data_IF_583107373629
#
_entry.id   IF_583107373629
#
_cell.length_a   1.000
_cell.length_b   1.000
_cell.length_c   1.000
_cell.angle_alpha   90.00
_cell.angle_beta   90.00
_cell.angle_gamma   90.00
#
_symmetry.space_group_name_H-M   'P 1'
#
loop_
_entity.id
_entity.type
_entity.pdbx_description
1 polymer ?
#
# COMPACT_ATOMS: atom_id res chain seq x y z
N UNK A 1 -46.33 -4.72 -18.96
CA UNK A 1 -45.17 -3.51 -18.20
C UNK A 1 -44.04 -4.02 -18.52
N UNK A 2 -43.33 -3.36 -19.26
CA UNK A 2 -41.61 -3.92 -19.74
C UNK A 2 -40.84 -2.89 -18.60
N UNK A 3 -40.70 -3.30 -17.01
CA UNK A 3 -39.46 -2.65 -16.38
C UNK A 3 -38.43 -2.14 -17.49
N UNK A 4 -38.17 -0.77 -17.56
CA UNK A 4 -37.15 -0.49 -18.21
C UNK A 4 -36.18 -0.86 -17.39
N UNK A 5 -35.49 -1.90 -16.67
CA UNK A 5 -34.40 -1.89 -15.69
C UNK A 5 -33.17 -1.55 -16.36
N UNK A 6 -32.00 -0.80 -16.66
CA UNK A 6 -30.99 -0.34 -16.88
C UNK A 6 -30.30 -1.37 -17.76
N UNK A 7 -29.86 -1.69 -18.92
CA UNK A 7 -28.55 -2.80 -19.40
C UNK A 7 -27.41 -2.76 -18.82
N UNK A 8 -26.75 -3.62 -17.77
CA UNK A 8 -25.62 -3.42 -17.50
C UNK A 8 -24.75 -4.01 -18.68
N UNK A 9 -23.83 -3.09 -18.84
CA UNK A 9 -22.71 -2.53 -19.47
C UNK A 9 -21.68 -2.51 -19.20
N UNK A 10 -20.58 -3.68 -19.40
CA UNK A 10 -19.16 -3.29 -18.96
C UNK A 10 -18.42 -3.18 -20.06
N UNK A 11 -18.09 -2.04 -20.18
CA UNK A 11 -17.42 -1.01 -20.89
C UNK A 11 -15.45 -0.93 -20.86
N UNK A 12 -14.81 -0.63 -21.71
CA UNK A 12 -13.30 -0.55 -21.76
C UNK A 12 -12.78 0.57 -20.61
N UNK A 13 -13.70 0.75 -19.88
CA UNK A 13 -13.27 1.39 -18.13
C UNK A 13 -13.00 0.27 -17.38
N UNK A 14 -14.07 -0.41 -17.12
CA UNK A 14 -14.38 -2.18 -16.41
C UNK A 14 -12.54 -2.84 -16.77
N UNK A 15 -12.37 -3.21 -18.10
CA UNK A 15 -11.38 -3.95 -18.23
C UNK A 15 -10.31 -3.54 -18.24
N UNK A 16 -10.03 -2.28 -18.44
CA UNK A 16 -8.82 -1.38 -17.75
C UNK A 16 -8.66 -1.69 -16.24
N UNK A 17 -9.47 -0.99 -15.75
CA UNK A 17 -9.46 -0.67 -13.96
C UNK A 17 -9.33 -2.31 -13.65
N UNK A 18 -10.00 -3.48 -14.10
CA UNK A 18 -9.72 -4.82 -13.43
C UNK A 18 -8.44 -4.80 -13.99
N UNK A 19 -7.96 -4.99 -15.42
CA UNK A 19 -6.70 -5.48 -16.09
C UNK A 19 -5.48 -4.42 -15.30
N UNK A 20 -5.66 -3.39 -14.56
CA UNK A 20 -4.46 -2.59 -13.75
C UNK A 20 -4.27 -3.19 -12.75
N UNK A 21 -5.30 -3.77 -12.13
CA UNK A 21 -5.35 -3.99 -10.32
C UNK A 21 -4.20 -5.86 -10.91
N UNK A 22 -4.69 -6.56 -11.60
CA UNK A 22 -4.77 -7.73 -12.22
C UNK A 22 -3.10 -7.45 -12.61
N UNK A 23 -2.33 -6.60 -13.84
CA UNK A 23 -1.14 -6.65 -13.69
C UNK A 23 0.03 -6.23 -12.76
N UNK A 24 -0.83 -5.05 -11.90
CA UNK A 24 0.66 -4.62 -10.39
C UNK A 24 0.36 -6.03 -10.01
N UNK A 25 -0.41 -7.48 -9.66
CA UNK A 25 -0.63 -8.00 -8.72
C UNK A 25 0.87 -9.01 -9.22
N UNK A 26 1.43 -9.12 -10.47
CA UNK A 26 2.53 -9.58 -10.63
C UNK A 26 4.10 -9.53 -9.94
N UNK A 27 3.59 -8.14 -9.17
CA UNK A 27 4.49 -7.32 -8.66
C UNK A 27 4.62 -6.77 -7.39
N UNK A 28 3.39 -7.97 -6.49
CA UNK A 28 3.27 -8.07 -5.21
C UNK A 28 4.38 -8.43 -4.62
N UNK A 29 4.99 -8.17 -3.12
CA UNK A 29 5.64 -9.61 -2.50
C UNK A 29 4.77 -10.29 -2.22
N UNK A 30 3.42 -10.55 -1.82
CA UNK A 30 2.70 -11.39 -1.74
C UNK A 30 2.45 -12.25 -2.99
N UNK A 31 2.63 -12.27 -3.95
CA UNK A 31 2.83 -12.94 -5.04
C UNK A 31 4.28 -14.02 -5.02
N UNK A 32 5.37 -13.31 -4.71
CA UNK A 32 6.15 -14.36 -4.07
C UNK A 32 6.36 -15.13 -3.26
N UNK A 33 5.93 -14.92 -1.74
CA UNK A 33 5.65 -15.40 -0.94
C UNK A 33 4.51 -17.10 -1.31
N UNK A 34 3.83 -17.10 -2.48
CA UNK A 34 2.66 -17.95 -2.65
C UNK A 34 3.38 -18.14 -3.72
N UNK A 35 2.55 -19.09 -4.81
CA UNK A 35 2.81 -19.32 -6.13
C UNK A 35 1.88 -17.91 -6.66
N UNK A 36 2.50 -17.59 -7.53
CA UNK A 36 2.28 -16.28 -8.15
C UNK A 36 1.06 -16.32 -8.80
N UNK A 37 0.98 -17.91 -9.98
CA UNK A 37 -0.64 -18.05 -10.32
C UNK A 37 -1.44 -17.76 -9.36
N UNK A 38 -1.75 -18.36 -8.19
CA UNK A 38 -2.83 -18.58 -6.93
C UNK A 38 -3.29 -17.38 -6.51
N UNK A 39 -2.33 -16.44 -6.33
CA UNK A 39 -2.32 -14.72 -5.75
C UNK A 39 -2.63 -14.21 -7.16
N UNK A 40 -2.21 -14.05 -8.23
CA UNK A 40 -3.10 -13.36 -9.27
C UNK A 40 -4.16 -13.77 -9.56
N UNK A 41 -4.46 -14.97 -9.89
CA UNK A 41 -6.15 -15.54 -9.94
C UNK A 41 -6.96 -14.90 -8.96
N UNK A 42 -6.22 -15.24 -7.31
CA UNK A 42 -7.14 -14.73 -5.60
C UNK A 42 -7.31 -12.84 -6.08
N UNK A 43 -6.60 -12.42 -6.98
CA UNK A 43 -6.22 -10.88 -7.28
C UNK A 43 -7.44 -10.88 -8.52
N UNK A 44 -7.48 -11.68 -9.40
CA UNK A 44 -8.45 -11.42 -10.65
C UNK A 44 -9.77 -11.56 -10.73
N UNK A 45 -10.05 -11.98 -9.39
CA UNK A 45 -11.34 -12.95 -8.73
C UNK A 45 -11.69 -11.93 -8.15
N UNK A 46 -11.17 -11.20 -6.80
CA UNK A 46 -11.85 -10.53 -6.29
C UNK A 46 -11.56 -8.92 -6.67
N UNK A 47 -10.74 -8.28 -7.87
CA UNK A 47 -11.02 -7.50 -8.48
C UNK A 47 -12.19 -7.89 -8.89
N UNK A 48 -12.04 -8.21 -9.70
CA UNK A 48 -13.43 -8.42 -10.70
C UNK A 48 -14.55 -8.59 -10.43
N UNK A 49 -14.72 -9.16 -9.16
CA UNK A 49 -16.09 -9.81 -8.20
C UNK A 49 -16.47 -7.75 -7.65
N UNK A 50 -15.06 -7.06 -7.33
CA UNK A 50 -15.77 -5.41 -6.82
C UNK A 50 -16.03 -4.93 -7.73
N UNK A 51 -15.43 -4.78 -9.04
CA UNK A 51 -15.45 -3.76 -10.06
C UNK A 51 -16.86 -4.27 -11.08
N UNK A 52 -17.32 -5.56 -10.95
CA UNK A 52 -18.41 -6.05 -11.19
C UNK A 52 -19.65 -5.50 -10.12
N UNK A 53 -19.41 -5.90 -9.04
CA UNK A 53 -20.59 -5.46 -8.62
C UNK A 53 -20.70 -3.72 -8.12
N UNK A 54 -19.67 -2.73 -8.71
CA UNK A 54 -20.00 -1.31 -8.69
C UNK A 54 -20.42 -1.12 -9.88
N UNK A 55 -20.08 -1.97 -10.93
CA UNK A 55 -20.76 -1.82 -11.99
C UNK A 55 -22.60 -1.92 -12.17
N UNK A 56 -22.52 -2.86 -11.49
CA UNK A 56 -23.79 -3.71 -11.45
C UNK A 56 -25.13 -2.69 -10.53
N UNK A 57 -24.15 -1.73 -9.02
CA UNK A 57 -25.15 -0.90 -8.41
C UNK A 57 -24.75 0.73 -9.15
N UNK A 58 -23.88 0.99 -10.26
CA UNK A 58 -24.16 1.89 -10.86
C UNK A 58 -24.82 2.12 -12.45
N UNK A 59 -25.38 0.84 -12.62
CA UNK A 59 -26.54 0.68 -13.78
C UNK A 59 -27.96 1.27 -12.91
N UNK A 60 -27.49 1.04 -11.62
CA UNK A 60 -29.04 1.81 -11.02
C UNK A 60 -29.02 3.19 -10.94
N UNK A 61 -27.91 4.07 -11.50
CA UNK A 61 -27.93 5.18 -11.16
C UNK A 61 -28.35 6.00 -12.51
N UNK A 62 -28.72 7.38 -12.74
CA UNK A 62 -29.04 7.61 -14.03
C UNK A 62 -27.70 8.10 -14.82
N UNK A 63 -28.01 8.34 -16.22
CA UNK A 63 -27.06 8.32 -16.87
C UNK A 63 -25.76 8.77 -16.47
N UNK A 64 -25.87 10.20 -16.39
CA UNK A 64 -24.90 11.15 -16.32
C UNK A 64 -23.86 10.99 -15.12
N UNK A 65 -24.91 10.44 -14.08
CA UNK A 65 -24.38 9.91 -13.13
C UNK A 65 -23.60 8.75 -12.62
N UNK A 66 -23.98 7.81 -13.65
CA UNK A 66 -23.17 6.81 -14.15
C UNK A 66 -21.96 6.76 -14.58
N UNK A 67 -22.13 7.57 -15.80
CA UNK A 67 -20.66 8.18 -16.57
C UNK A 67 -19.98 8.67 -16.10
N UNK A 68 -20.01 9.56 -15.04
CA UNK A 68 -19.27 10.22 -13.49
C UNK A 68 -18.86 9.29 -13.12
N UNK A 69 -19.62 8.52 -12.36
CA UNK A 69 -19.29 7.56 -11.32
C UNK A 69 -18.47 6.52 -11.82
N UNK A 70 -18.32 6.39 -13.15
CA UNK A 70 -17.33 4.78 -14.14
C UNK A 70 -15.58 5.75 -14.14
N UNK A 71 -15.65 6.79 -14.49
CA UNK A 71 -14.51 7.44 -15.05
C UNK A 71 -14.04 8.20 -13.62
N UNK A 72 -14.40 8.74 -12.12
CA UNK A 72 -14.49 8.46 -10.79
C UNK A 72 -13.40 6.82 -10.45
N UNK A 73 -14.40 5.91 -11.01
CA UNK A 73 -13.92 4.32 -10.56
C UNK A 73 -12.51 4.44 -11.28
N UNK A 74 -12.76 4.61 -12.17
CA UNK A 74 -11.14 4.46 -13.06
C UNK A 74 -10.18 5.33 -12.62
N UNK A 75 -10.58 6.83 -12.45
CA UNK A 75 -9.29 7.06 -12.06
C UNK A 75 -8.69 6.95 -10.82
N UNK A 76 -9.31 6.75 -9.93
CA UNK A 76 -9.08 6.11 -8.47
C UNK A 76 -7.59 4.64 -9.02
N UNK A 77 -8.64 3.67 -9.69
CA UNK A 77 -8.29 2.51 -10.23
C UNK A 77 -6.72 2.78 -10.32
N UNK A 78 -6.56 3.22 -11.62
CA UNK A 78 -5.00 3.85 -12.09
C UNK A 78 -4.45 4.42 -11.26
N UNK A 79 -4.80 5.42 -10.28
CA UNK A 79 -3.94 6.10 -9.22
C UNK A 79 -3.26 4.43 -8.26
N UNK A 80 -4.25 3.98 -7.61
CA UNK A 80 -4.27 2.85 -6.63
C UNK A 80 -3.11 1.79 -7.87
N UNK A 81 -3.65 1.40 -8.73
CA UNK A 81 -2.63 0.04 -9.10
C UNK A 81 -1.22 0.69 -9.61
N UNK A 82 -0.74 2.07 -10.04
CA UNK A 82 0.19 2.29 -9.88
C UNK A 82 0.88 2.69 -8.86
N UNK A 83 0.34 3.05 -7.92
CA UNK A 83 1.01 3.51 -6.86
C UNK A 83 1.64 1.93 -6.32
N UNK A 84 0.98 0.43 -6.59
CA UNK A 84 0.93 -0.79 -6.00
C UNK A 84 1.78 -1.73 -6.75
N UNK A 85 1.84 -1.02 -8.58
CA UNK A 85 3.01 -1.47 -8.95
C UNK A 85 4.54 -0.52 -9.20
N UNK A 86 4.28 0.43 -8.58
CA UNK A 86 5.53 0.93 -8.12
C UNK A 86 6.36 0.80 -6.74
N UNK A 87 5.51 0.64 -6.39
CA UNK A 87 5.81 0.04 -4.80
C UNK A 87 6.32 -1.49 -4.96
N UNK A 88 5.55 -2.41 -4.87
CA UNK A 88 6.28 -3.82 -5.64
C UNK A 88 7.50 -3.80 -6.47
N UNK A 89 7.08 -3.28 -7.25
CA UNK A 89 8.38 -3.23 -8.58
C UNK A 89 9.68 -2.78 -8.09
N UNK A 90 9.36 -1.53 -7.17
CA UNK A 90 11.06 -0.83 -7.15
C UNK A 90 11.08 -0.73 -5.63
N UNK A 91 10.47 -1.11 -4.69
CA UNK A 91 10.42 -1.25 -2.97
C UNK A 91 10.22 -2.67 -2.94
N UNK A 92 9.93 -3.98 -3.77
CA UNK A 92 8.91 -5.17 -3.02
C UNK A 92 8.41 -4.83 -1.86
N UNK A 93 7.76 -4.02 -1.81
CA UNK A 93 7.10 -3.11 -0.86
C UNK A 93 5.29 -2.87 -1.36
N UNK A 94 4.13 -3.48 -0.17
CA UNK A 94 3.08 -3.58 -0.71
C UNK A 94 2.34 -1.78 0.01
N UNK A 95 1.27 -1.73 -0.76
CA UNK A 95 0.54 -0.06 -0.15
C UNK A 95 0.54 -0.77 1.29
N UNK A 96 1.25 -0.02 1.97
CA UNK A 96 0.69 -0.28 3.87
C UNK A 96 1.06 1.33 4.42
N UNK A 97 1.35 0.75 6.03
CA UNK A 97 1.25 2.41 6.96
C UNK A 97 2.59 2.92 6.60
N UNK A 98 3.53 2.10 6.57
CA UNK A 98 4.73 2.55 6.44
C UNK A 98 5.40 3.76 5.45
N UNK A 99 4.69 2.87 4.15
CA UNK A 99 4.83 3.81 3.01
C UNK A 99 4.29 5.61 3.31
N UNK A 100 3.31 5.54 3.59
CA UNK A 100 1.89 6.60 3.89
C UNK A 100 2.67 7.35 4.75
N UNK A 101 3.91 6.70 6.22
CA UNK A 101 4.25 7.67 6.72
C UNK A 101 5.37 8.59 6.26
N UNK A 102 6.13 7.94 5.61
CA UNK A 102 7.05 7.82 4.65
C UNK A 102 6.73 9.49 4.13
N UNK A 103 5.69 9.05 2.66
CA UNK A 103 4.55 10.12 2.47
C UNK A 103 4.40 11.56 3.30
N UNK A 104 3.93 11.11 4.37
CA UNK A 104 3.51 12.40 5.53
C UNK A 104 5.08 13.26 5.73
N UNK A 105 5.89 12.16 6.67
CA UNK A 105 7.25 13.28 6.64
C UNK A 105 8.43 13.50 6.03
N UNK A 106 7.63 13.22 4.55
CA UNK A 106 8.93 14.26 3.58
C UNK A 106 8.68 15.40 3.06
N UNK A 107 9.84 16.05 2.45
CA UNK A 107 9.59 17.35 2.40
C UNK A 107 9.80 17.42 0.55
N UNK A 108 9.95 18.83 0.08
CA UNK A 108 10.02 18.96 -1.25
C UNK A 108 11.52 18.59 -2.05
N UNK A 109 12.56 19.33 -0.98
CA UNK A 109 14.30 18.66 -1.20
C UNK A 109 14.00 16.95 -1.21
N UNK A 110 13.54 16.04 -0.47
CA UNK A 110 13.75 14.89 -0.09
C UNK A 110 12.83 14.17 -1.89
N UNK A 111 11.74 14.77 -2.49
CA UNK A 111 10.97 14.52 -3.02
C UNK A 111 11.89 14.83 -4.24
N UNK A 112 12.40 15.81 -4.64
CA UNK A 112 13.16 16.07 -5.83
C UNK A 112 14.45 15.16 -5.92
N UNK A 113 15.05 14.98 -5.18
CA UNK A 113 16.04 13.77 -4.87
C UNK A 113 15.79 12.55 -5.04
N UNK A 114 14.48 12.36 -4.35
CA UNK A 114 13.87 10.53 -4.76
C UNK A 114 13.77 10.93 -5.87
N UNK A 115 12.85 11.67 -6.96
CA UNK A 115 12.63 11.92 -8.42
C UNK A 115 13.42 11.73 -9.17
N UNK A 116 14.83 11.87 -9.37
CA UNK A 116 15.65 12.50 -9.75
C UNK A 116 16.72 11.03 -9.59
N UNK A 117 16.68 10.49 -8.53
CA UNK A 117 16.83 9.10 -8.46
C UNK A 117 16.43 7.70 -9.17
N UNK A 118 15.05 8.05 -9.22
CA UNK A 118 14.24 7.19 -9.82
C UNK A 118 13.83 7.53 -11.71
N UNK A 119 14.65 8.01 -12.39
CA UNK A 119 14.21 8.08 -13.70
C UNK A 119 13.93 7.03 -14.68
N UNK A 120 14.50 6.01 -14.14
CA UNK A 120 14.23 5.00 -15.09
C UNK A 120 13.22 4.71 -15.07
N UNK A 121 11.95 4.01 -13.70
CA UNK A 121 11.21 4.14 -13.09
C UNK A 121 10.25 5.04 -13.47
N UNK A 122 10.10 6.51 -13.37
CA UNK A 122 9.47 6.95 -14.14
C UNK A 122 9.08 7.44 -15.08
N UNK A 123 10.33 6.52 -16.28
CA UNK A 123 9.72 6.38 -17.93
C UNK A 123 8.72 5.18 -17.67
N UNK A 124 9.19 4.39 -17.43
CA UNK A 124 8.44 3.27 -17.17
C UNK A 124 6.63 3.53 -16.57
N UNK A 125 6.34 4.14 -15.80
CA UNK A 125 5.20 4.73 -15.35
C UNK A 125 4.32 5.20 -16.47
N UNK A 126 5.43 6.49 -16.93
CA UNK A 126 5.21 7.27 -18.38
C UNK A 126 4.35 6.32 -19.32
N UNK A 127 5.48 4.84 -19.49
CA UNK A 127 4.74 4.58 -20.94
C UNK A 127 4.22 3.63 -20.76
N UNK A 128 3.73 3.26 -19.07
CA UNK A 128 1.94 2.82 -18.59
C UNK A 128 0.76 3.51 -18.86
N UNK A 129 1.26 4.90 -18.67
CA UNK A 129 0.09 5.71 -18.32
C UNK A 129 -0.14 5.81 -20.16
N UNK A 130 0.60 5.77 -20.71
CA UNK A 130 0.59 5.93 -22.42
C UNK A 130 -0.17 4.68 -22.82
N UNK A 131 0.43 3.17 -22.62
CA UNK A 131 -0.57 2.39 -22.72
C UNK A 131 -2.14 2.15 -22.36
N UNK A 132 -2.55 2.91 -20.99
CA UNK A 132 -3.57 2.89 -20.21
C UNK A 132 -4.63 4.01 -21.52
N UNK A 133 -3.75 5.09 -21.35
CA UNK A 133 -4.33 5.85 -22.80
C UNK A 133 -4.93 5.75 -24.03
N UNK A 134 -3.86 5.24 -24.43
CA UNK A 134 -3.93 3.70 -26.10
C UNK A 134 -4.99 3.21 -25.98
N UNK A 135 -5.05 2.35 -24.73
CA UNK A 135 -6.01 1.02 -24.42
C UNK A 135 -7.23 2.16 -24.83
N UNK A 136 -7.63 2.78 -24.40
CA UNK A 136 -9.08 3.37 -23.85
C UNK A 136 -9.10 4.26 -25.23
N UNK A 137 -8.18 4.91 -25.84
CA UNK A 137 -8.38 5.62 -27.49
C UNK A 137 -8.76 4.16 -28.64
N UNK A 138 -8.39 2.70 -28.33
CA UNK A 138 -8.28 1.97 -29.28
C UNK A 138 -9.22 0.95 -28.89
N UNK A 139 -9.04 0.75 -27.78
CA UNK A 139 -10.90 -0.27 -27.26
C UNK A 139 -11.82 0.06 -27.28
N UNK A 140 -12.84 -0.37 -28.52
CA UNK A 140 -14.02 0.09 -28.28
C UNK A 140 -15.27 -1.08 -27.91
N UNK A 141 -14.12 -2.19 -27.20
CA UNK A 141 -15.17 -3.42 -26.51
C UNK A 141 -16.22 -2.80 -25.47
N UNK A 142 -16.96 -3.61 -26.19
CA UNK A 142 -18.41 -2.90 -25.12
C UNK A 142 -19.16 -4.35 -24.86
N UNK A 143 -19.50 -4.92 -23.69
CA UNK A 143 -19.79 -6.30 -23.00
C UNK A 143 -21.50 -6.14 -22.58
N UNK A 144 -22.33 -5.95 -23.26
CA UNK A 144 -23.53 -6.00 -22.57
C UNK A 144 -24.03 -7.08 -22.13
N UNK A 145 -24.64 -7.26 -20.78
CA UNK A 145 -24.58 -8.46 -19.93
C UNK A 145 -26.35 -8.64 -20.06
N UNK A 146 -27.19 -9.85 -20.42
CA UNK A 146 -28.65 -10.02 -20.48
C UNK A 146 -28.64 -10.02 -18.83
N UNK A 147 -29.93 -9.82 -18.40
CA UNK A 147 -31.14 -10.56 -17.06
C UNK A 147 -30.12 -11.23 -16.32
N UNK A 148 -30.56 -12.53 -17.44
CA UNK A 148 -30.29 -13.64 -16.53
C UNK A 148 -28.94 -14.21 -16.45
N UNK A 149 -27.82 -13.81 -17.04
CA UNK A 149 -26.49 -13.73 -16.94
C UNK A 149 -25.81 -13.02 -15.95
N UNK A 150 -26.59 -11.80 -15.66
CA UNK A 150 -26.51 -10.49 -14.73
C UNK A 150 -26.72 -11.35 -13.10
N UNK A 151 -27.73 -12.02 -12.98
CA UNK A 151 -28.43 -12.91 -11.52
C UNK A 151 -27.25 -13.94 -11.91
N UNK A 152 -27.11 -14.97 -12.69
CA UNK A 152 -26.20 -15.72 -12.46
C UNK A 152 -24.57 -15.20 -12.45
N UNK A 153 -23.83 -14.31 -12.73
CA UNK A 153 -22.82 -13.89 -12.25
C UNK A 153 -23.09 -13.34 -10.52
N UNK A 154 -23.87 -12.22 -10.15
CA UNK A 154 -24.11 -11.97 -8.89
C UNK A 154 -23.99 -13.22 -7.77
N UNK A 155 -24.77 -14.41 -8.25
CA UNK A 155 -24.90 -15.68 -7.70
C UNK A 155 -23.57 -16.06 -7.53
N UNK A 156 -22.52 -16.52 -8.32
CA UNK A 156 -21.52 -16.87 -8.32
C UNK A 156 -20.50 -16.23 -7.60
N UNK A 157 -20.53 -14.72 -8.00
CA UNK A 157 -19.52 -14.08 -7.07
C UNK A 157 -20.20 -14.23 -5.90
N UNK A 158 -21.46 -13.89 -4.96
CA UNK A 158 -21.63 -14.48 -3.68
C UNK A 158 -21.69 -15.59 -3.21
N UNK A 159 -21.59 -16.60 -3.88
CA UNK A 159 -21.31 -18.09 -3.75
C UNK A 159 -19.89 -18.15 -3.34
N UNK A 160 -18.90 -17.65 -4.01
CA UNK A 160 -17.68 -17.74 -4.19
C UNK A 160 -17.07 -16.95 -2.99
N UNK A 161 -17.75 -15.72 -2.95
CA UNK A 161 -17.26 -14.91 -1.39
C UNK A 161 -17.85 -15.53 -0.62
N UNK A 162 -18.90 -16.21 -0.23
CA UNK A 162 -19.65 -16.71 0.84
C UNK A 162 -19.26 -17.94 1.20
N UNK A 163 -18.16 -18.67 0.18
CA UNK A 163 -17.62 -20.00 0.46
C UNK A 163 -16.63 -19.96 1.23
N UNK A 164 -15.60 -18.70 0.81
CA UNK A 164 -14.46 -18.53 1.36
C UNK A 164 -14.72 -17.92 2.43
N UNK A 165 -15.36 -16.73 2.91
CA UNK A 165 -15.92 -16.31 4.23
C UNK A 165 -16.61 -17.61 5.34
N UNK A 166 -17.22 -18.19 4.68
CA UNK A 166 -17.71 -19.93 5.20
C UNK A 166 -16.18 -20.41 5.61
N UNK A 167 -16.06 -21.16 4.90
CA UNK A 167 -14.22 -21.53 5.23
C UNK A 167 -13.57 -21.22 6.18
N UNK A 168 -13.08 -19.57 6.20
CA UNK A 168 -12.42 -18.53 6.72
C UNK A 168 -13.07 -18.83 8.33
N UNK A 169 -14.35 -18.28 8.78
CA UNK A 169 -15.29 -18.77 9.85
C UNK A 169 -15.01 -19.92 10.80
N UNK A 170 -15.16 -21.08 9.51
CA UNK A 170 -15.16 -22.62 10.17
C UNK A 170 -13.17 -22.62 10.65
N UNK A 171 -12.58 -22.19 10.02
CA UNK A 171 -11.18 -22.50 10.56
C UNK A 171 -10.79 -21.74 11.66
N UNK A 172 -11.25 -20.54 11.88
CA UNK A 172 -11.20 -19.43 13.24
C UNK A 172 -11.91 -19.92 14.32
N UNK A 173 -12.90 -20.66 14.12
CA UNK A 173 -13.81 -21.22 14.96
C UNK A 173 -12.96 -22.35 15.90
N UNK A 174 -12.14 -22.98 15.04
CA UNK A 174 -11.71 -24.26 15.34
C UNK A 174 -10.54 -23.95 16.36
N UNK A 175 -9.89 -22.49 16.27
CA UNK A 175 -8.68 -21.87 17.27
C UNK A 175 -9.60 -20.72 18.27
N UNK A 176 -10.51 -20.71 18.48
CA UNK A 176 -11.35 -20.35 19.50
C UNK A 176 -11.58 -18.77 18.68
N UNK A 177 -11.29 -18.28 17.71
CA UNK A 177 -11.32 -17.32 17.44
C UNK A 177 -12.72 -16.55 16.26
N UNK A 178 -13.48 -15.59 16.59
CA UNK A 178 -14.47 -15.39 15.91
C UNK A 178 -14.17 -14.01 14.96
N UNK A 179 -13.13 -14.43 13.82
CA UNK A 179 -13.22 -13.58 12.62
C UNK A 179 -14.24 -13.79 11.69
N UNK A 180 -15.00 -13.18 11.55
CA UNK A 180 -16.37 -13.11 10.33
C UNK A 180 -15.66 -12.27 9.06
N UNK A 181 -14.82 -11.68 9.29
CA UNK A 181 -14.57 -10.68 8.13
C UNK A 181 -12.65 -11.40 7.71
N UNK A 182 -12.52 -11.94 6.56
CA UNK A 182 -11.46 -12.33 6.45
C UNK A 182 -10.18 -11.21 6.30
N UNK A 183 -9.39 -10.90 7.09
CA UNK A 183 -8.61 -9.62 6.50
C UNK A 183 -7.88 -9.65 5.28
N UNK A 184 -7.74 -11.57 5.11
CA UNK A 184 -7.79 -11.51 3.60
C UNK A 184 -8.64 -11.34 2.52
N UNK A 185 -9.39 -11.44 1.91
CA UNK A 185 -10.51 -10.80 1.53
C UNK A 185 -10.49 -9.36 1.49
N UNK A 186 -10.85 -8.33 2.39
CA UNK A 186 -10.34 -6.69 2.66
C UNK A 186 -9.25 -6.35 2.00
N UNK A 187 -7.97 -7.24 2.39
CA UNK A 187 -6.53 -6.81 1.74
C UNK A 187 -6.41 -7.37 0.56
N UNK A 188 -7.38 -7.91 -0.35
CA UNK A 188 -7.18 -7.90 -1.75
C UNK A 188 -8.24 -7.11 -2.80
N UNK A 189 -9.11 -6.77 -1.77
CA UNK A 189 -9.96 -5.79 -2.60
C UNK A 189 -9.41 -4.85 -3.58
N UNK A 190 -9.54 -4.23 -4.37
CA UNK A 190 -9.05 -2.84 -5.13
C UNK A 190 -9.75 -1.77 -4.07
N UNK A 191 -9.15 -0.23 -4.01
CA UNK A 191 -9.34 0.41 -3.59
C UNK A 191 -9.39 0.51 -1.81
N UNK A 192 -10.46 -0.66 -1.38
CA UNK A 192 -10.08 -1.25 -0.13
C UNK A 192 -9.21 -1.16 1.06
N UNK A 193 -7.95 -2.08 0.55
CA UNK A 193 -6.91 -2.20 1.09
C UNK A 193 -6.04 -0.73 1.28
N UNK A 194 -6.21 0.07 0.09
CA UNK A 194 -5.50 1.66 0.63
C UNK A 194 -6.24 1.96 1.08
N UNK A 195 -7.84 2.61 1.43
CA UNK A 195 -8.18 3.01 2.23
C UNK A 195 -8.17 2.75 3.46
N UNK A 196 -8.01 1.40 3.76
CA UNK A 196 -7.98 0.78 5.17
C UNK A 196 -6.45 1.13 5.57
N UNK A 197 -5.68 0.98 4.87
CA UNK A 197 -4.23 1.47 5.15
C UNK A 197 -3.94 3.10 5.47
N UNK A 198 -4.93 3.95 4.86
CA UNK A 198 -4.77 5.31 4.93
C UNK A 198 -5.34 5.69 6.26
N UNK A 199 -6.33 4.76 6.39
CA UNK A 199 -7.58 5.06 7.64
C UNK A 199 -6.96 4.84 8.82
N UNK A 200 -6.06 3.44 8.73
CA UNK A 200 -5.24 3.08 10.16
C UNK A 200 -4.35 4.29 10.39
N UNK A 201 -3.21 4.26 8.97
CA UNK A 201 -1.85 5.08 9.27
C UNK A 201 -2.29 6.58 9.98
N UNK A 202 -3.95 7.44 9.90
CA UNK A 202 -4.12 8.20 10.43
C UNK A 202 -4.60 8.10 11.75
N UNK A 203 -5.26 7.06 12.19
CA UNK A 203 -5.67 6.48 13.65
C UNK A 203 -3.49 6.35 14.58
N UNK A 204 -3.30 5.75 13.68
CA UNK A 204 -1.63 5.22 14.62
C UNK A 204 -1.24 6.68 14.95
N UNK A 205 -0.94 7.44 13.61
CA UNK A 205 0.14 8.71 13.90
C UNK A 205 -0.76 9.94 14.94
N UNK A 206 -2.09 9.23 15.54
CA UNK A 206 -2.88 10.50 15.69
C UNK A 206 -2.74 9.78 17.68
N UNK A 207 -3.12 8.57 17.51
CA UNK A 207 -2.85 7.85 18.73
C UNK A 207 -1.79 7.37 19.36
N UNK A 208 -0.65 7.52 18.78
CA UNK A 208 1.01 7.30 19.44
C UNK A 208 1.32 8.24 19.72
N UNK A 209 1.33 8.96 18.86
CA UNK A 209 1.73 10.44 19.58
C UNK A 209 1.35 11.24 20.50
N UNK A 210 0.26 11.53 20.27
CA UNK A 210 -1.38 11.95 21.72
C UNK A 210 -0.69 11.13 22.99
N UNK A 211 -0.66 9.83 22.74
CA UNK A 211 -0.79 9.12 24.13
C UNK A 211 0.94 9.26 25.01
N UNK A 212 1.66 9.35 23.82
CA UNK A 212 3.21 9.61 24.26
C UNK A 212 3.31 11.43 24.64
N UNK A 213 2.66 12.12 24.22
CA UNK A 213 2.66 13.51 24.60
C UNK A 213 1.89 13.84 25.79
N UNK A 214 0.71 13.20 26.13
CA UNK A 214 0.15 13.59 27.10
C UNK A 214 0.18 12.73 28.45
N UNK A 215 1.04 11.62 28.57
CA UNK A 215 1.67 11.21 29.57
C UNK A 215 2.43 12.53 30.15
N UNK A 216 2.20 12.58 31.29
CA UNK A 216 3.24 13.51 32.35
C UNK A 216 3.92 12.75 32.56
N UNK A 217 5.26 13.59 32.07
CA UNK A 217 6.52 12.95 32.57
C UNK A 217 6.89 12.94 34.14
N UNK A 218 7.30 11.25 34.33
CA UNK A 218 7.09 10.81 36.18
C UNK A 218 7.92 12.30 36.79
N UNK A 219 7.34 12.48 38.19
CA UNK A 219 7.66 13.88 38.88
C UNK A 219 8.90 14.03 39.51
N UNK A 220 9.92 12.54 38.93
CA UNK A 220 11.00 13.27 39.23
C UNK A 220 11.84 12.71 38.41
N UNK A 221 11.58 12.86 37.42
CA UNK A 221 12.35 12.46 36.01
C UNK A 221 13.31 13.31 35.66
N UNK A 222 13.53 14.56 36.05
CA UNK A 222 14.45 15.59 36.33
C UNK A 222 15.23 15.72 37.55
N UNK A 223 15.26 14.95 38.19
CA UNK A 223 16.79 14.51 39.10
C UNK A 223 17.88 14.47 39.01
N UNK A 224 18.96 15.60 38.69
CA UNK A 224 19.50 15.61 38.47
C UNK A 224 21.00 15.62 39.82
N UNK A 225 21.41 14.37 39.15
CA UNK A 225 22.24 13.65 40.56
C UNK A 225 22.90 15.34 40.98
N UNK A 226 23.62 15.33 42.64
CA UNK A 226 24.20 16.09 42.84
C UNK A 226 25.62 16.21 42.35
N UNK A 227 25.89 14.99 42.02
CA UNK A 227 27.20 14.50 41.17
C UNK A 227 27.64 15.05 39.76
N UNK A 228 26.23 15.78 39.06
CA UNK A 228 26.36 15.48 37.48
C UNK A 228 27.18 16.28 37.12
N UNK A 229 27.26 16.19 35.90
CA UNK A 229 28.67 16.92 35.01
C UNK A 229 27.84 18.43 34.10
N UNK A 230 28.74 19.64 34.64
CA UNK A 230 27.63 20.93 34.04
C UNK A 230 27.10 20.57 32.40
N UNK A 231 27.16 19.84 31.62
CA UNK A 231 27.08 19.95 29.98
C UNK A 231 27.28 17.95 29.84
N UNK A 232 25.91 18.01 29.01
CA UNK A 232 25.54 16.69 28.43
C UNK A 232 25.30 16.65 26.88
N UNK A 233 26.21 16.26 26.38
CA UNK A 233 25.62 16.46 24.47
C UNK A 233 25.26 15.04 24.87
N UNK A 234 23.49 14.79 24.05
CA UNK A 234 23.68 14.05 22.89
C UNK A 234 23.17 13.84 21.59
N UNK A 235 24.47 12.94 21.07
CA UNK A 235 24.63 12.79 19.74
C UNK A 235 23.62 12.02 19.44
N UNK A 236 22.43 11.94 18.63
CA UNK A 236 21.38 11.50 17.75
C UNK A 236 22.15 10.97 16.50
N UNK A 237 22.34 9.84 16.01
CA UNK A 237 23.31 9.84 14.71
C UNK A 237 22.28 9.29 14.23
N UNK A 238 22.00 9.36 12.13
CA UNK A 238 20.90 8.69 11.75
C UNK A 238 21.84 7.64 10.53
N UNK A 239 21.20 6.49 10.62
CA UNK A 239 22.02 5.33 9.18
C UNK A 239 23.24 5.47 9.69
N UNK A 240 23.77 5.02 10.68
CA UNK A 240 25.23 4.95 10.95
C UNK A 240 24.84 3.91 11.12
N UNK A 241 26.02 2.60 10.54
CA UNK A 241 26.07 1.06 10.81
C UNK A 241 27.47 0.69 11.25
N UNK A 242 27.48 0.38 12.56
CA UNK A 242 28.76 -0.37 12.81
C UNK A 242 30.18 -0.91 11.88
N UNK A 243 28.91 -1.50 10.93
CA UNK A 243 29.39 -2.60 9.89
C UNK A 243 30.58 -1.85 9.04
N UNK A 244 30.07 -0.47 8.79
CA UNK A 244 31.03 0.18 7.41
C UNK A 244 31.18 1.59 8.00
N UNK A 245 31.94 1.42 8.90
CA UNK A 245 32.41 2.78 10.03
C UNK A 245 34.36 1.72 10.21
N UNK A 246 35.03 2.72 9.93
CA UNK A 246 36.68 2.61 9.87
C UNK A 246 37.42 2.23 11.35
N UNK A 247 36.56 3.19 12.38
CA UNK A 247 37.01 2.87 13.59
C UNK A 247 36.24 1.33 14.30
N UNK A 248 35.64 1.13 13.86
CA UNK A 248 35.31 -0.82 14.08
C UNK A 248 35.95 -1.94 13.12
N UNK A 249 36.36 -1.79 12.42
CA UNK A 249 37.38 -2.53 11.82
C UNK A 249 37.07 -2.33 9.75
N UNK A 250 36.64 -1.47 9.67
CA UNK A 250 35.94 -1.46 8.11
C UNK A 250 37.55 -0.91 7.41
N UNK A 251 37.46 -1.29 5.96
CA UNK A 251 39.00 -1.47 5.66
C UNK A 251 38.84 -0.21 4.72
N UNK A 252 38.12 1.19 4.54
CA UNK A 252 37.67 2.16 4.51
C UNK A 252 37.87 3.16 5.45
N UNK A 253 38.84 3.98 5.64
CA UNK A 253 39.19 4.76 6.49
C UNK A 253 38.23 6.03 6.52
N UNK A 254 36.49 5.48 6.58
CA UNK A 254 35.43 6.35 6.69
C UNK A 254 35.06 7.25 7.30
N UNK A 255 36.24 7.21 8.91
CA UNK A 255 36.11 7.83 10.02
C UNK A 255 37.04 8.50 10.71
N UNK A 256 38.06 8.94 10.02
CA UNK A 256 39.17 9.17 10.24
C UNK A 256 39.60 10.11 11.50
N UNK A 257 38.22 11.21 12.05
CA UNK A 257 38.14 12.05 13.00
C UNK A 257 38.09 11.24 14.28
N UNK A 258 36.63 10.29 14.37
CA UNK A 258 36.90 9.27 15.31
C UNK A 258 37.32 8.48 15.61
N UNK A 259 38.29 7.32 14.47
CA UNK A 259 39.56 7.02 14.61
C UNK A 259 41.08 7.56 15.80
N UNK A 260 41.13 8.92 15.10
CA UNK A 260 42.33 9.93 15.57
C UNK A 260 41.32 10.57 16.97
N UNK A 261 40.77 10.37 17.33
CA UNK A 261 39.91 10.69 18.86
C UNK A 261 40.17 9.31 19.86
N UNK A 262 39.99 8.20 19.24
CA UNK A 262 39.80 6.95 20.28
C UNK A 262 41.42 6.83 19.95
N UNK A 263 42.74 6.91 19.91
CA UNK A 263 44.12 6.91 19.08
C UNK A 263 44.28 7.79 20.63
N UNK A 264 44.04 9.41 20.69
CA UNK A 264 44.39 9.90 21.95
C UNK A 264 44.14 9.71 23.07
N UNK A 265 42.80 9.16 23.45
CA UNK A 265 42.02 8.86 24.70
C UNK A 265 43.37 7.39 25.00
N UNK A 266 43.85 6.37 23.76
CA UNK A 266 44.60 5.39 24.19
C UNK A 266 46.06 5.99 24.75
N UNK A 267 46.44 6.92 23.86
CA UNK A 267 47.87 7.78 24.67
C UNK A 267 47.57 8.25 26.01
N UNK A 268 46.70 8.78 26.11
CA UNK A 268 46.49 9.64 27.74
C UNK A 268 45.81 8.79 28.65
N UNK A 269 45.61 7.09 28.53
CA UNK A 269 45.25 6.25 29.31
C UNK A 269 46.77 5.44 29.91
N UNK A 270 47.76 5.47 28.91
CA UNK A 270 48.89 4.92 28.74
C UNK A 270 50.06 6.24 29.34
N UNK A 271 49.75 7.51 30.23
CA UNK A 271 50.72 8.18 30.75
C UNK A 271 50.63 8.39 32.13
#
# INVERSE_FOLDING_TARGET
MKEYLPSLSLDRRFFLAWGVFVGAAFFSPDAHMSYVLKFVLKVAFYSGAFFYTLYALFALLPPNFQEWAKNVLLALSLICAFIRFFAGYVFNMDFNQVLLQTLYNTNLAETLAFLKSQTSSILLILALIFGCALFLWVCRFEWVISRRLNLFLLGFIGFGIGAHVGRTAYLSAQIGSLNLAPPEVLDTLPLIKETRAVYFSLQAGSSVVQNALNQPYPKDYLKVDVDSVPNVVLIVGESASKNFMGIYGYPVPNTPFLSGLEEREREDKLA
#
